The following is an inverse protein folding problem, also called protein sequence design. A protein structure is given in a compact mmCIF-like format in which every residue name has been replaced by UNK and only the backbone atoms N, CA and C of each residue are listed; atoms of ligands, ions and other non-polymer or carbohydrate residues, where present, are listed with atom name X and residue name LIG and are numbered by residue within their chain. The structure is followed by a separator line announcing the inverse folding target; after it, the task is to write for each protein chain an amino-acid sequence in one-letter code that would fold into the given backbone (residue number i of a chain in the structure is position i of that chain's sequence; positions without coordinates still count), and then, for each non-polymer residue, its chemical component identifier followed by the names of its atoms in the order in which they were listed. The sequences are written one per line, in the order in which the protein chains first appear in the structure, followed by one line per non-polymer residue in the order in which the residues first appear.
data_IF_894502948136
#
_entry.id   IF_894502948136
#
_cell.length_a   1.000
_cell.length_b   1.000
_cell.length_c   1.000
_cell.angle_alpha   90.00
_cell.angle_beta   90.00
_cell.angle_gamma   90.00
#
_symmetry.space_group_name_H-M   'P 1'
#
loop_
_entity.id
_entity.type
_entity.pdbx_description
1 polymer ?
#
# COMPACT_ATOMS: atom_id res chain seq x y z
N UNK A 1 -33.08 -2.56 3.88
CA UNK A 1 -32.05 -1.59 4.96
C UNK A 1 -31.48 -2.15 5.33
N UNK A 2 -29.99 -2.36 4.78
CA UNK A 2 -28.81 -3.55 5.30
C UNK A 2 -27.90 -3.05 6.58
N UNK A 3 -27.81 -3.61 7.31
CA UNK A 3 -27.53 -3.41 8.53
C UNK A 3 -25.87 -2.91 8.00
N UNK A 4 -25.67 -2.12 8.87
CA UNK A 4 -24.05 -2.03 8.33
C UNK A 4 -23.36 -3.45 9.45
N UNK A 5 -22.49 -3.68 9.74
CA UNK A 5 -21.51 -4.39 10.58
C UNK A 5 -20.85 -3.62 11.39
N UNK A 6 -21.37 -4.01 12.90
CA UNK A 6 -20.83 -3.44 14.21
C UNK A 6 -18.87 -3.35 13.85
N UNK A 7 -18.80 -2.34 13.82
CA UNK A 7 -17.32 -1.74 13.75
C UNK A 7 -17.18 -1.75 12.37
N UNK A 8 -16.38 -0.90 12.08
CA UNK A 8 -15.31 -0.68 11.10
C UNK A 8 -13.78 -1.91 11.10
N UNK A 9 -13.68 -2.86 9.84
CA UNK A 9 -12.62 -3.73 9.92
C UNK A 9 -10.74 -3.46 10.50
N UNK A 10 -10.96 -2.16 10.55
CA UNK A 10 -9.90 -1.26 10.80
C UNK A 10 -9.84 -1.47 12.38
N UNK A 11 -10.75 -0.82 12.99
CA UNK A 11 -11.54 -0.75 14.14
C UNK A 11 -10.92 -2.07 15.01
N UNK A 12 -11.61 -3.21 14.61
CA UNK A 12 -11.18 -4.80 14.66
C UNK A 12 -9.75 -5.01 14.78
N UNK A 13 -9.23 -5.24 13.14
CA UNK A 13 -7.70 -5.16 13.57
C UNK A 13 -6.84 -4.26 14.25
N UNK A 14 -7.16 -3.39 15.00
CA UNK A 14 -6.42 -2.43 15.67
C UNK A 14 -6.20 -3.38 17.02
N UNK A 15 -7.49 -3.62 17.29
CA UNK A 15 -7.74 -4.04 18.46
C UNK A 15 -6.85 -5.50 18.76
N UNK A 16 -7.15 -6.22 17.08
CA UNK A 16 -6.33 -7.35 17.87
C UNK A 16 -5.08 -7.65 17.70
N UNK A 17 -4.57 -6.49 16.88
CA UNK A 17 -2.90 -6.38 17.14
C UNK A 17 -2.42 -6.07 18.22
N UNK A 18 -3.15 -5.52 18.77
CA UNK A 18 -2.13 -4.69 20.14
C UNK A 18 -2.66 -6.14 20.95
N UNK A 19 -3.72 -7.16 21.24
CA UNK A 19 -3.35 -8.59 21.46
C UNK A 19 -2.42 -9.25 21.63
N UNK A 20 -2.45 -9.21 19.95
CA UNK A 20 -1.41 -10.48 19.33
C UNK A 20 0.31 -9.73 19.39
N UNK A 21 0.18 -8.13 20.04
CA UNK A 21 1.95 -8.00 20.09
C UNK A 21 2.29 -8.30 21.71
N UNK A 22 1.16 -8.26 22.76
CA UNK A 22 1.49 -8.12 24.01
C UNK A 22 1.19 -9.37 24.33
N UNK A 23 1.63 -10.89 23.74
CA UNK A 23 1.12 -12.07 24.00
C UNK A 23 1.96 -12.50 25.42
N UNK A 24 1.13 -13.43 25.99
CA UNK A 24 1.62 -13.92 27.18
C UNK A 24 2.45 -15.34 26.55
N UNK A 25 3.23 -16.06 27.29
CA UNK A 25 3.79 -17.21 27.04
C UNK A 25 2.71 -18.37 26.76
N UNK A 26 2.95 -19.19 25.74
CA UNK A 26 1.64 -20.27 25.20
C UNK A 26 0.50 -19.23 24.62
N UNK A 27 0.24 -18.37 24.51
CA UNK A 27 -0.84 -17.59 23.89
C UNK A 27 -1.27 -17.81 22.56
N UNK A 28 0.27 -18.18 21.21
CA UNK A 28 0.08 -17.75 20.31
C UNK A 28 -0.62 -18.56 19.39
N UNK A 29 -1.18 -20.03 19.73
CA UNK A 29 -2.19 -20.67 19.51
C UNK A 29 -3.74 -19.93 18.91
N UNK A 30 -3.67 -19.60 20.14
CA UNK A 30 -4.99 -18.89 20.23
C UNK A 30 -4.81 -17.99 19.65
N UNK A 31 -4.31 -16.75 19.62
CA UNK A 31 -3.85 -15.60 18.70
C UNK A 31 -4.20 -15.55 16.70
N UNK A 32 -3.27 -16.86 16.84
CA UNK A 32 -3.59 -17.14 15.17
C UNK A 32 -4.97 -17.71 15.06
N UNK A 33 -5.47 -18.82 15.68
CA UNK A 33 -6.96 -19.22 15.75
C UNK A 33 -8.04 -18.09 15.94
N UNK A 34 -7.35 -16.90 16.45
CA UNK A 34 -8.36 -15.47 16.68
C UNK A 34 -8.21 -14.63 15.01
N UNK A 35 -7.08 -14.73 14.63
CA UNK A 35 -6.58 -13.78 13.08
C UNK A 35 -7.04 -14.67 12.43
N UNK A 36 -7.03 -16.13 12.29
CA UNK A 36 -7.85 -16.86 10.83
C UNK A 36 -9.09 -16.59 10.98
N UNK A 37 -9.61 -16.77 12.01
CA UNK A 37 -11.45 -16.54 12.25
C UNK A 37 -11.83 -14.71 11.71
N UNK A 38 -11.28 -13.87 11.79
CA UNK A 38 -11.64 -12.52 11.35
C UNK A 38 -11.33 -12.87 9.98
N UNK A 39 -10.38 -13.45 9.46
CA UNK A 39 -10.22 -13.47 8.11
C UNK A 39 -11.27 -13.92 7.36
N UNK A 40 -11.45 -15.38 7.87
CA UNK A 40 -12.91 -15.84 7.22
C UNK A 40 -13.64 -15.12 7.69
N UNK A 41 -14.28 -14.35 8.12
CA UNK A 41 -15.44 -13.39 8.38
C UNK A 41 -14.87 -12.27 7.41
N UNK A 42 -14.13 -11.59 7.21
CA UNK A 42 -13.96 -10.88 6.29
C UNK A 42 -13.88 -11.15 4.67
N UNK A 43 -13.55 -12.46 4.57
CA UNK A 43 -13.82 -12.69 3.22
C UNK A 43 -15.41 -13.43 2.78
N UNK A 44 -16.16 -13.86 4.09
CA UNK A 44 -17.36 -14.00 3.64
C UNK A 44 -18.22 -13.18 3.79
N UNK A 45 -17.96 -12.03 4.38
CA UNK A 45 -18.61 -10.39 4.04
C UNK A 45 -18.35 -9.51 3.39
N UNK A 46 -17.39 -10.06 2.53
CA UNK A 46 -16.45 -9.59 1.49
C UNK A 46 -17.79 -8.46 0.13
N UNK A 47 -18.66 -9.01 -0.25
CA UNK A 47 -19.79 -9.03 -1.30
C UNK A 47 -20.48 -7.68 -0.44
N UNK A 48 -21.01 -7.65 0.97
CA UNK A 48 -21.69 -6.76 1.70
C UNK A 48 -21.06 -5.49 1.77
N UNK A 49 -19.72 -5.34 1.41
CA UNK A 49 -18.54 -3.80 2.17
C UNK A 49 -19.34 -2.70 0.77
N UNK A 50 -18.98 -1.97 1.32
CA UNK A 50 -19.00 -0.57 -0.05
C UNK A 50 -17.79 -0.37 -0.16
N UNK A 51 -16.91 0.24 -1.10
CA UNK A 51 -15.66 0.32 -1.44
C UNK A 51 -15.10 1.31 -0.40
N UNK A 52 -15.55 2.19 0.29
CA UNK A 52 -14.48 2.18 1.55
C UNK A 52 -14.39 1.15 2.04
N UNK A 53 -15.46 0.11 2.51
CA UNK A 53 -15.55 -0.79 3.49
C UNK A 53 -14.55 -1.67 3.30
N UNK A 54 -14.63 -1.89 1.74
CA UNK A 54 -13.71 -3.25 1.12
C UNK A 54 -12.21 -2.64 1.06
N UNK A 55 -11.88 -1.39 1.21
CA UNK A 55 -10.65 -0.79 1.11
C UNK A 55 -10.63 -1.46 3.08
N UNK A 56 -11.13 -0.89 3.80
CA UNK A 56 -10.24 -1.01 5.17
C UNK A 56 -10.51 -2.62 5.29
N UNK A 57 -11.09 -3.49 5.04
CA UNK A 57 -11.14 -4.99 4.54
C UNK A 57 -9.91 -5.32 4.27
N UNK A 58 -9.11 -4.76 2.92
CA UNK A 58 -7.96 -4.89 2.18
C UNK A 58 -7.11 -4.61 3.46
N UNK A 59 -6.75 -3.35 3.79
CA UNK A 59 -6.28 -3.17 4.76
C UNK A 59 -5.72 -4.13 6.20
N UNK A 60 -7.05 -4.30 6.62
CA UNK A 60 -6.85 -4.80 7.86
C UNK A 60 -6.40 -6.81 7.73
N UNK A 61 -6.76 -7.24 6.65
CA UNK A 61 -6.19 -7.97 6.14
C UNK A 61 -4.87 -8.43 5.62
N UNK A 62 -4.55 -7.93 5.15
CA UNK A 62 -2.90 -6.92 5.24
C UNK A 62 -2.17 -7.33 6.18
N UNK A 63 -2.58 -6.52 7.00
CA UNK A 63 -2.03 -6.04 8.63
C UNK A 63 -2.40 -7.75 9.14
N UNK A 64 -3.13 -8.42 9.28
CA UNK A 64 -3.29 -9.64 9.52
C UNK A 64 -2.66 -10.53 8.87
N UNK A 65 -2.32 -10.57 7.60
CA UNK A 65 -1.35 -11.41 7.34
C UNK A 65 -0.05 -11.19 7.24
N UNK A 66 0.80 -9.89 7.39
CA UNK A 66 2.00 -9.48 7.82
C UNK A 66 1.97 -10.23 9.65
N UNK A 67 0.75 -10.23 10.50
CA UNK A 67 1.19 -10.53 11.76
C UNK A 67 1.37 -11.76 11.93
N UNK A 68 0.52 -12.77 11.23
CA UNK A 68 0.35 -13.89 11.13
C UNK A 68 1.98 -14.38 10.49
N UNK A 69 2.40 -13.87 9.63
CA UNK A 69 4.29 -13.82 8.93
C UNK A 69 5.08 -13.60 9.85
N UNK A 70 5.18 -11.96 10.26
CA UNK A 70 6.39 -11.57 11.06
C UNK A 70 6.17 -12.10 12.96
N UNK A 71 5.03 -12.11 13.08
CA UNK A 71 5.04 -12.06 14.79
C UNK A 71 4.57 -13.84 15.26
N UNK A 72 3.57 -14.14 14.41
CA UNK A 72 3.36 -15.49 15.05
C UNK A 72 4.26 -16.39 14.45
N UNK A 73 4.78 -16.32 13.38
CA UNK A 73 5.66 -17.10 12.70
C UNK A 73 4.90 -18.44 11.88
N UNK A 74 4.01 -18.09 11.43
CA UNK A 74 3.01 -18.93 9.93
C UNK A 74 3.23 -18.68 8.81
N UNK A 75 4.21 -19.35 8.22
CA UNK A 75 4.38 -19.03 6.73
C UNK A 75 4.16 -20.17 6.08
N UNK A 76 4.09 -20.12 4.71
CA UNK A 76 4.45 -21.19 3.48
C UNK A 76 3.73 -22.65 3.91
N UNK A 77 2.48 -22.60 4.35
CA UNK A 77 1.64 -23.84 4.33
C UNK A 77 0.53 -23.68 3.36
N UNK A 78 -0.33 -24.28 3.03
CA UNK A 78 -1.34 -24.28 1.76
C UNK A 78 -2.11 -22.99 2.39
N UNK A 79 -2.49 -23.34 3.52
CA UNK A 79 -3.49 -22.14 4.13
C UNK A 79 -3.42 -20.55 4.18
N UNK A 80 -1.52 -20.24 4.60
CA UNK A 80 -1.35 -18.87 4.28
C UNK A 80 -1.22 -18.83 2.95
N UNK A 81 -0.85 -19.62 1.95
CA UNK A 81 -1.19 -19.43 0.85
C UNK A 81 -2.64 -18.61 0.18
N UNK A 82 -3.62 -19.53 0.54
CA UNK A 82 -4.90 -18.83 0.52
C UNK A 82 -5.26 -17.72 1.01
N UNK A 83 -5.20 -17.56 2.16
CA UNK A 83 -4.94 -15.92 2.53
C UNK A 83 -4.02 -15.23 1.60
N UNK A 84 -2.94 -15.62 0.84
CA UNK A 84 -2.47 -14.40 0.02
C UNK A 84 -2.94 -14.64 -1.02
N UNK A 85 -3.53 -15.71 -1.72
CA UNK A 85 -4.40 -15.25 -3.10
C UNK A 85 -5.78 -14.32 -2.47
N UNK A 86 -6.38 -14.81 -1.36
CA UNK A 86 -7.68 -13.68 -0.94
C UNK A 86 -7.10 -12.52 -1.19
N UNK A 87 -5.86 -12.36 -0.26
CA UNK A 87 -5.20 -10.88 -0.11
C UNK A 87 -5.29 -10.38 -1.60
N UNK A 88 -4.41 -10.51 -2.86
CA UNK A 88 -4.40 -10.41 -3.78
C UNK A 88 -5.76 -10.09 -4.53
N UNK A 89 -6.73 -10.94 -4.33
CA UNK A 89 -8.46 -10.85 -5.03
C UNK A 89 -8.61 -9.30 -4.59
N UNK A 90 -8.85 -9.02 -3.01
CA UNK A 90 -8.86 -7.91 -1.87
C UNK A 90 -8.31 -6.62 -2.58
N UNK A 91 -7.27 -6.41 -2.97
CA UNK A 91 -6.41 -5.46 -3.51
C UNK A 91 -6.96 -5.09 -4.70
N UNK A 92 -7.09 -6.13 -5.87
CA UNK A 92 -8.24 -6.09 -7.22
C UNK A 92 -8.95 -5.33 -6.88
N UNK A 93 -9.82 -5.91 -6.37
CA UNK A 93 -11.03 -5.64 -6.03
C UNK A 93 -11.16 -4.01 -5.09
N UNK A 94 -10.29 -3.46 -4.71
CA UNK A 94 -10.27 -2.63 -3.71
C UNK A 94 -9.80 -1.31 -5.01
N UNK A 95 -8.95 -1.84 -6.04
CA UNK A 95 -8.04 -0.71 -6.94
C UNK A 95 -9.10 -0.39 -8.10
N UNK A 96 -10.19 -1.64 -8.43
CA UNK A 96 -10.82 -1.04 -9.29
C UNK A 96 -11.62 0.07 -9.70
N UNK A 97 -11.70 0.97 -8.69
CA UNK A 97 -12.24 2.19 -8.39
C UNK A 97 -11.30 3.38 -9.17
N UNK A 98 -9.72 2.40 -9.20
CA UNK A 98 -8.41 3.41 -10.05
C UNK A 98 -7.55 3.89 -8.68
N UNK A 99 -6.37 4.00 -9.06
CA UNK A 99 -5.18 4.52 -8.04
C UNK A 99 -4.64 6.01 -8.61
N UNK A 100 -5.37 6.39 -9.23
CA UNK A 100 -4.93 7.54 -9.73
C UNK A 100 -6.13 8.53 -9.94
N UNK A 101 -6.13 9.72 -9.25
CA UNK A 101 -7.51 10.40 -9.13
C UNK A 101 -8.05 10.59 -10.39
N UNK A 102 -8.98 10.77 -11.07
CA UNK A 102 -9.67 11.23 -12.44
C UNK A 102 -9.34 13.11 -12.37
N UNK A 103 -9.05 13.61 -11.67
CA UNK A 103 -8.68 14.82 -11.65
C UNK A 103 -7.08 14.97 -12.11
N UNK A 104 -5.94 14.23 -11.69
CA UNK A 104 -4.62 14.17 -12.01
C UNK A 104 -4.38 13.96 -12.83
N UNK A 105 -5.19 12.85 -13.42
CA UNK A 105 -5.19 12.35 -15.41
C UNK A 105 -5.23 13.86 -16.22
N UNK A 106 -6.69 15.03 -15.65
CA UNK A 106 -6.46 15.85 -16.26
C UNK A 106 -5.77 17.36 -15.80
N UNK A 107 -4.41 17.04 -15.31
CA UNK A 107 -4.24 18.32 -14.65
C UNK A 107 -4.97 19.24 -13.47
N UNK A 108 -5.82 18.51 -13.44
CA UNK A 108 -6.71 19.18 -12.28
C UNK A 108 -6.34 18.93 -10.75
N UNK A 109 -6.67 19.65 -10.00
CA UNK A 109 -6.85 19.48 -8.50
C UNK A 109 -8.26 18.89 -7.84
N UNK A 110 -7.58 17.21 -7.61
CA UNK A 110 -8.61 16.58 -6.83
C UNK A 110 -9.20 17.14 -5.83
N UNK A 111 -10.39 16.96 -5.35
CA UNK A 111 -10.90 16.92 -4.18
C UNK A 111 -10.00 15.99 -2.79
N UNK A 112 -9.57 16.84 -1.93
CA UNK A 112 -9.03 16.03 -1.14
C UNK A 112 -9.43 14.94 -0.47
N UNK A 113 -10.78 14.63 -0.07
CA UNK A 113 -11.44 13.32 0.17
C UNK A 113 -10.85 12.47 -0.85
N UNK A 114 -11.34 12.29 -2.16
CA UNK A 114 -11.12 11.47 -2.75
C UNK A 114 -9.65 11.19 -3.27
N UNK A 115 -8.54 12.16 -2.79
CA UNK A 115 -7.13 12.31 -3.06
C UNK A 115 -7.10 11.25 -2.33
N UNK A 116 -7.13 11.48 -0.76
CA UNK A 116 -6.62 10.64 0.09
C UNK A 116 -6.85 9.54 0.48
N UNK A 117 -7.89 9.36 0.02
CA UNK A 117 -8.76 7.35 -0.43
C UNK A 117 -7.72 7.04 -1.29
N UNK A 118 -7.30 7.38 -2.20
CA UNK A 118 -6.61 7.02 -3.69
C UNK A 118 -5.35 6.68 -3.45
N UNK A 119 -4.66 7.69 -2.70
CA UNK A 119 -3.18 7.78 -2.11
C UNK A 119 -3.13 6.35 -0.96
N UNK A 120 -3.51 6.68 -0.19
CA UNK A 120 -4.13 5.55 1.16
C UNK A 120 -4.20 3.87 0.40
N UNK A 121 -4.43 3.83 -0.82
CA UNK A 121 -5.05 2.93 -1.33
C UNK A 121 -3.50 2.45 -1.96
N UNK A 122 -2.65 3.08 -2.99
CA UNK A 122 -1.51 3.16 -3.56
C UNK A 122 -0.79 2.54 -2.33
N UNK A 123 -0.15 3.12 -1.31
CA UNK A 123 0.16 2.85 0.05
C UNK A 123 -0.13 1.33 0.33
N UNK A 124 -1.15 1.25 0.68
CA UNK A 124 -1.60 -0.50 0.83
C UNK A 124 -0.82 -1.21 -0.31
N UNK A 125 -1.58 -1.10 -1.35
CA UNK A 125 -0.85 -1.97 -2.30
C UNK A 125 0.41 -2.18 -2.75
N UNK A 126 1.12 -0.89 -2.72
CA UNK A 126 2.76 -1.34 -2.40
C UNK A 126 3.28 -1.87 -1.44
N UNK A 127 2.89 -1.69 -0.23
CA UNK A 127 3.33 -2.86 1.12
C UNK A 127 2.61 -4.24 0.93
N UNK A 128 1.64 -4.32 -0.04
CA UNK A 128 1.49 -5.75 -0.34
C UNK A 128 2.09 -6.26 -1.39
N UNK A 129 2.48 -5.56 -2.26
CA UNK A 129 3.67 -6.37 -3.37
C UNK A 129 4.66 -6.21 -2.60
N UNK A 130 5.23 -5.40 -1.86
CA UNK A 130 6.46 -5.60 -1.07
C UNK A 130 6.45 -6.94 -0.19
N UNK A 131 5.32 -7.29 0.52
CA UNK A 131 5.06 -8.25 1.40
C UNK A 131 4.74 -9.68 0.48
N UNK A 132 4.56 -9.81 -0.45
CA UNK A 132 4.41 -10.56 -1.71
C UNK A 132 5.60 -10.82 -1.84
N UNK A 133 6.43 -10.16 -2.39
CA UNK A 133 8.00 -10.10 -2.71
C UNK A 133 8.93 -10.88 -1.67
N UNK A 134 8.73 -10.59 -0.30
CA UNK A 134 9.22 -11.11 0.72
C UNK A 134 8.78 -12.70 0.83
N UNK A 135 7.62 -12.87 0.39
CA UNK A 135 7.19 -14.71 0.54
C UNK A 135 8.05 -15.09 -0.46
N UNK A 136 7.87 -14.08 -1.88
CA UNK A 136 8.58 -14.97 -2.96
C UNK A 136 10.19 -15.42 -2.98
N UNK A 137 10.45 -14.43 -2.11
CA UNK A 137 12.11 -14.35 -1.77
C UNK A 137 12.25 -15.63 -0.77
N UNK A 138 11.50 -16.11 0.20
CA UNK A 138 12.12 -17.49 0.72
C UNK A 138 11.36 -18.79 0.14
N UNK A 139 10.59 -18.71 -0.61
CA UNK A 139 10.41 -19.94 -1.77
C UNK A 139 11.11 -20.07 -2.38
N UNK A 140 12.50 -19.15 -3.07
CA UNK A 140 12.89 -19.51 -3.86
C UNK A 140 12.71 -18.64 -5.08
N UNK A 141 11.45 -17.83 -5.29
CA UNK A 141 11.30 -17.61 -6.35
C UNK A 141 11.29 -15.88 -6.62
N UNK A 142 11.42 -15.45 -8.09
CA UNK A 142 11.72 -14.71 -8.33
C UNK A 142 11.05 -13.62 -7.62
N UNK A 143 11.31 -12.08 -6.98
CA UNK A 143 10.70 -10.99 -6.84
C UNK A 143 10.50 -9.98 -7.69
N UNK A 144 9.58 -10.03 -8.15
CA UNK A 144 9.22 -9.43 -9.39
C UNK A 144 8.12 -8.56 -8.50
N UNK A 145 8.83 -7.11 -8.13
CA UNK A 145 8.55 -5.56 -7.98
C UNK A 145 7.57 -5.41 -8.86
N UNK A 146 6.39 -5.69 -8.65
CA UNK A 146 5.01 -5.85 -9.70
C UNK A 146 5.59 -5.00 -11.07
N UNK A 147 5.82 -5.43 -12.34
CA UNK A 147 5.59 -4.37 -13.26
C UNK A 147 4.17 -3.77 -13.72
N UNK A 148 3.30 -4.76 -13.19
CA UNK A 148 1.78 -4.17 -12.71
C UNK A 148 1.81 -2.89 -12.39
N UNK A 149 2.61 -2.18 -11.55
CA UNK A 149 2.21 -1.44 -10.69
C UNK A 149 3.19 -0.07 -11.63
N UNK A 150 3.71 -0.75 -13.03
CA UNK A 150 4.21 0.94 -13.63
C UNK A 150 3.03 1.48 -13.90
N UNK A 151 3.93 3.02 -13.99
CA UNK A 151 3.51 3.97 -14.99
C UNK A 151 2.19 4.73 -13.19
N UNK A 152 2.20 3.91 -11.97
CA UNK A 152 1.46 3.94 -11.32
C UNK A 152 2.25 5.46 -9.79
N UNK A 153 1.79 6.80 -10.06
CA UNK A 153 2.36 7.46 -8.97
C UNK A 153 3.58 7.27 -8.04
N UNK A 154 4.66 7.60 -7.68
CA UNK A 154 5.03 7.26 -6.35
C UNK A 154 4.71 7.89 -5.05
N UNK A 155 4.93 7.42 -4.02
CA UNK A 155 3.44 8.00 -2.53
C UNK A 155 3.92 9.67 -2.95
N UNK A 156 3.40 10.31 -2.49
CA UNK A 156 3.21 12.02 -2.35
C UNK A 156 3.84 11.96 -0.99
N UNK A 157 4.16 13.77 -0.96
CA UNK A 157 5.31 14.23 -0.24
C UNK A 157 4.34 14.47 1.23
N UNK A 158 5.26 14.57 2.43
CA UNK A 158 5.11 14.51 3.64
C UNK A 158 3.99 15.44 3.99
N UNK A 159 3.94 16.89 3.35
CA UNK A 159 3.07 18.03 3.04
C UNK A 159 1.77 17.44 2.90
N UNK A 160 1.73 16.57 1.73
CA UNK A 160 0.41 16.69 1.20
C UNK A 160 -0.17 15.63 2.53
N UNK A 161 0.42 14.41 1.96
CA UNK A 161 0.24 13.32 3.04
C UNK A 161 -0.49 13.57 5.09
N UNK A 162 0.13 14.38 5.31
CA UNK A 162 0.32 15.08 6.75
C UNK A 162 -0.42 16.26 6.60
N UNK A 163 -1.40 16.49 5.48
CA UNK A 163 -2.42 18.01 5.47
C UNK A 163 -3.54 17.53 6.45
N UNK A 164 -3.83 18.42 7.74
CA UNK A 164 -4.62 17.96 9.04
C UNK A 164 -6.12 18.56 8.12
N UNK A 165 -6.04 19.29 7.28
CA UNK A 165 -7.37 20.05 6.67
C UNK A 165 -7.61 19.86 5.39
N UNK A 166 -8.45 19.93 4.75
CA UNK A 166 -8.52 20.37 2.89
C UNK A 166 -8.32 21.43 2.88
N UNK A 167 -8.09 22.57 3.56
CA UNK A 167 -7.50 24.17 3.33
C UNK A 167 -5.79 23.92 3.09
N UNK A 168 -4.79 23.19 3.91
CA UNK A 168 -3.87 22.70 4.09
C UNK A 168 -3.46 22.08 2.86
N UNK A 169 -4.08 20.91 2.60
CA UNK A 169 -3.93 19.78 1.24
C UNK A 169 -3.60 20.90 0.14
N UNK A 170 -4.88 21.85 -0.17
CA UNK A 170 -5.38 22.52 -1.37
C UNK A 170 -4.10 23.53 -1.60
N UNK A 171 -3.62 24.09 -0.66
CA UNK A 171 -2.22 24.66 -0.26
C UNK A 171 -0.72 24.10 -1.36
N UNK A 172 -1.12 22.86 -0.43
CA UNK A 172 0.30 22.02 -0.54
C UNK A 172 0.21 21.81 -2.03
N UNK A 173 -1.27 21.26 -2.58
CA UNK A 173 -1.42 20.58 -3.56
C UNK A 173 -1.36 21.94 -4.57
N UNK A 174 -1.54 22.95 -4.71
CA UNK A 174 -1.51 24.23 -5.59
C UNK A 174 0.77 24.41 -6.51
N UNK A 175 1.21 24.26 -5.17
CA UNK A 175 2.67 24.07 -5.06
C UNK A 175 2.97 22.94 -5.61
N UNK A 176 2.70 21.81 -5.09
CA UNK A 176 3.19 20.50 -6.18
C UNK A 176 2.37 20.59 -7.55
N UNK A 177 1.17 21.03 -7.98
CA UNK A 177 1.11 21.20 -9.38
C UNK A 177 1.90 22.23 -10.31
N UNK A 178 2.57 22.89 -9.02
CA UNK A 178 3.39 23.53 -9.72
C UNK A 178 5.24 23.36 -10.23
N UNK A 179 5.09 22.58 -8.97
CA UNK A 179 6.71 21.87 -8.95
C UNK A 179 6.58 20.80 -10.16
N UNK A 180 5.46 20.05 -10.10
CA UNK A 180 5.30 19.19 -11.21
C UNK A 180 5.09 19.00 -12.38
N UNK A 181 5.12 20.07 -13.32
CA UNK A 181 4.22 20.41 -14.30
C UNK A 181 4.13 18.87 -15.29
N UNK A 182 4.85 18.22 -14.86
CA UNK A 182 5.24 17.03 -16.22
C UNK A 182 4.60 15.58 -15.67
N UNK A 183 4.22 15.78 -14.91
CA UNK A 183 3.49 15.12 -14.00
C UNK A 183 4.39 14.07 -12.32
N UNK A 184 3.64 14.25 -11.85
CA UNK A 184 4.32 13.38 -10.45
C UNK A 184 5.60 12.60 -10.58
N UNK A 185 6.36 11.96 -10.02
CA UNK A 185 7.48 10.88 -9.92
C UNK A 185 6.48 9.75 -10.17
N UNK A 186 6.43 8.84 -10.87
CA UNK A 186 6.16 7.48 -10.76
C UNK A 186 7.03 6.40 -10.33
N UNK A 187 6.63 5.31 -9.78
CA UNK A 187 6.97 4.29 -9.08
C UNK A 187 8.46 3.41 -9.87
N UNK A 188 8.23 3.31 -11.37
CA UNK A 188 9.10 2.64 -12.29
C UNK A 188 10.45 3.76 -12.27
N UNK A 189 10.34 5.18 -11.78
CA UNK A 189 11.21 6.06 -11.44
C UNK A 189 12.29 5.36 -10.86
N UNK A 190 11.78 4.46 -9.65
CA UNK A 190 12.88 3.65 -8.51
C UNK A 190 13.49 2.62 -8.69
N UNK A 191 13.13 1.99 -9.95
CA UNK A 191 13.37 0.62 -10.63
C UNK A 191 15.11 0.62 -11.03
N UNK A 192 15.88 -0.62 -11.80
CA UNK A 192 16.84 0.02 -12.08
C UNK A 192 16.63 0.88 -13.21
N UNK A 193 17.53 1.25 -13.58
CA UNK A 193 17.78 2.13 -14.72
C UNK A 193 17.66 1.15 -16.35
N UNK A 194 16.98 1.34 -17.40
CA UNK A 194 16.62 0.19 -18.29
C UNK A 194 18.41 1.05 -19.02
N UNK A 195 18.46 0.05 -19.99
CA UNK A 195 20.10 0.13 -20.50
C UNK A 195 19.71 1.06 -22.16
N UNK A 196 18.83 1.10 -22.47
CA UNK A 196 18.36 2.32 -23.64
C UNK A 196 18.23 3.59 -23.10
N UNK A 197 17.98 3.60 -22.07
CA UNK A 197 17.85 5.05 -21.27
C UNK A 197 19.23 5.82 -21.85
N UNK A 198 19.27 6.82 -22.86
CA UNK A 198 20.63 7.71 -22.72
C UNK A 198 20.87 8.71 -21.49
N UNK A 199 21.88 9.14 -22.05
CA UNK A 199 22.75 10.33 -20.71
C UNK A 199 21.83 11.09 -20.32
N UNK A 200 20.85 12.12 -20.82
CA UNK A 200 20.17 12.72 -20.82
C UNK A 200 18.82 12.39 -20.35
N UNK A 201 18.37 11.48 -20.42
CA UNK A 201 17.50 10.57 -20.21
C UNK A 201 17.75 10.10 -18.21
N UNK A 202 18.95 9.75 -17.93
CA UNK A 202 19.53 9.03 -16.60
C UNK A 202 19.30 10.65 -15.88
N UNK A 203 19.91 11.38 -16.61
CA UNK A 203 19.99 12.72 -15.89
C UNK A 203 18.68 13.40 -15.85
N UNK A 204 17.82 13.10 -16.39
CA UNK A 204 16.96 13.96 -15.88
C UNK A 204 16.15 12.91 -15.11
N UNK A 205 16.07 11.69 -15.15
CA UNK A 205 15.27 10.74 -14.33
C UNK A 205 15.94 11.05 -12.79
N UNK A 206 17.46 11.38 -12.45
CA UNK A 206 17.72 11.42 -11.63
C UNK A 206 17.68 12.60 -10.73
N UNK A 207 17.41 13.87 -11.97
CA UNK A 207 16.66 14.97 -11.22
C UNK A 207 15.72 15.06 -10.46
N UNK A 208 14.61 14.41 -11.43
CA UNK A 208 13.35 13.76 -10.76
C UNK A 208 13.14 13.34 -9.13
N UNK A 209 13.86 12.08 -9.34
CA UNK A 209 13.89 11.64 -8.26
C UNK A 209 14.46 12.14 -6.72
N UNK A 210 15.62 12.96 -6.74
CA UNK A 210 16.57 14.09 -6.06
C UNK A 210 15.15 14.94 -5.90
N UNK A 211 13.90 15.37 -6.45
CA UNK A 211 13.52 16.61 -6.08
C UNK A 211 12.31 15.98 -5.29
N UNK A 212 11.85 14.29 -5.93
CA UNK A 212 11.11 13.81 -4.78
C UNK A 212 11.81 13.28 -3.40
N UNK A 213 12.87 12.94 -3.35
CA UNK A 213 13.43 13.02 -1.92
C UNK A 213 13.33 13.65 -1.27
N UNK A 214 13.31 15.35 -1.69
CA UNK A 214 13.14 16.62 -0.80
C UNK A 214 12.15 16.83 0.29
N UNK A 215 11.59 16.03 -0.17
CA UNK A 215 10.18 16.06 0.75
C UNK A 215 9.28 14.16 1.34
N UNK A 216 10.06 13.81 2.02
CA UNK A 216 9.04 12.63 1.74
C UNK A 216 9.21 12.16 3.37
N UNK A 217 7.77 11.49 3.91
CA UNK A 217 7.68 10.71 4.98
C UNK A 217 8.06 9.44 5.34
N UNK A 218 7.86 8.70 6.40
CA UNK A 218 9.02 7.46 6.92
C UNK A 218 8.31 6.72 5.81
N UNK A 219 7.02 6.68 5.29
CA UNK A 219 6.93 5.27 4.26
C UNK A 219 7.39 5.59 2.55
N UNK A 220 7.84 6.85 2.53
CA UNK A 220 8.37 7.06 1.20
C UNK A 220 9.91 7.03 1.42
N UNK A 221 10.54 6.73 2.97
CA UNK A 221 11.95 6.58 2.56
C UNK A 221 11.87 5.65 2.82
N UNK A 222 11.35 4.21 3.31
CA UNK A 222 10.96 3.30 3.67
C UNK A 222 11.14 2.50 2.12
N UNK A 223 10.09 3.18 1.35
CA UNK A 223 9.76 2.60 -0.08
C UNK A 223 11.15 3.21 -0.92
N UNK A 224 11.75 4.05 -0.88
CA UNK A 224 13.34 4.22 -1.14
C UNK A 224 13.93 3.45 -1.46
N UNK A 225 14.22 3.34 0.41
CA UNK A 225 15.43 2.70 0.64
C UNK A 225 15.18 0.71 -0.30
N UNK A 226 14.01 0.10 0.31
CA UNK A 226 13.87 -1.18 -0.35
C UNK A 226 13.91 -0.90 -1.97
N UNK A 227 13.23 -0.23 -2.61
CA UNK A 227 13.81 -0.21 -3.98
C UNK A 227 15.11 -0.33 -4.43
N UNK A 228 15.87 0.70 -4.13
CA UNK A 228 17.23 1.18 -4.01
C UNK A 228 18.14 -0.33 -3.80
N UNK A 229 17.80 -1.29 -2.48
CA UNK A 229 18.13 -2.58 -2.12
C UNK A 229 18.08 -3.52 -3.18
N UNK A 230 16.50 -3.90 -3.51
CA UNK A 230 16.01 -5.05 -4.62
C UNK A 230 16.45 -4.76 -6.08
N UNK A 231 16.96 -3.27 -6.62
CA UNK A 231 17.27 -2.81 -7.71
C UNK A 231 18.65 -2.55 -7.80
N UNK A 232 19.37 -2.39 -6.62
CA UNK A 232 20.57 -1.72 -6.54
C UNK A 232 21.61 -2.68 -6.90
N UNK A 233 22.94 -2.51 -7.99
CA UNK A 233 24.28 -3.16 -7.91
C UNK A 233 24.89 -2.46 -6.76
#
# INVERSE_FOLDING_TARGET
MIAQPAGSPLTTCLSLVRICSNQLPGSSQAAVGVLRREIQTLDQDRAKYTSIGLFAAFQSYLIYSMVLFFILGQSCDDDFRAIMTSLQELACASSRQGLICAADQRRARPKWEEWIITEAKRRTLYVMYLFDSILSSQEGLPTFLGTELRGLPAPASKLLWQAGTRYEWEREYNVHMADWMEGCLTIDELWPTPDDLGEVGVARRRARVDQWLQNLDEYGTMLFAIMRCTHGD
#
